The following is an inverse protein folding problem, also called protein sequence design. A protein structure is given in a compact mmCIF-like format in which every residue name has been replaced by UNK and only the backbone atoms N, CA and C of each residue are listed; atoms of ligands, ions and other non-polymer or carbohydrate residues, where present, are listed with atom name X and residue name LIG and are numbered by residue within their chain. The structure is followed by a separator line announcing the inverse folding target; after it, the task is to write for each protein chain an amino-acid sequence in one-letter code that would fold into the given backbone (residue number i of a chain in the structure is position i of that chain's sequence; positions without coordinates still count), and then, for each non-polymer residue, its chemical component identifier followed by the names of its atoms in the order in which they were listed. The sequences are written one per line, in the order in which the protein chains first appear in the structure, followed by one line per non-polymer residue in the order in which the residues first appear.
data_IF_969670828081
#
_entry.id   IF_969670828081
#
_cell.length_a   1.000
_cell.length_b   1.000
_cell.length_c   1.000
_cell.angle_alpha   90.00
_cell.angle_beta   90.00
_cell.angle_gamma   90.00
#
_symmetry.space_group_name_H-M   'P 1'
#
loop_
_entity.id
_entity.type
_entity.pdbx_description
1 polymer ?
#
# COMPACT_ATOMS: atom_id res chain seq x y z
N UNK A 1 -21.38 -23.87 -8.87
CA UNK A 1 -19.85 -23.87 -8.65
C UNK A 1 -19.82 -22.17 -8.27
N UNK A 2 -19.51 -21.61 -7.14
CA UNK A 2 -19.72 -19.99 -6.78
C UNK A 2 -17.96 -19.82 -7.77
N UNK A 3 -18.54 -19.12 -8.08
CA UNK A 3 -17.35 -18.22 -8.92
C UNK A 3 -16.92 -16.76 -8.09
N UNK A 4 -15.96 -16.62 -7.56
CA UNK A 4 -15.21 -15.67 -7.03
C UNK A 4 -14.94 -14.87 -7.65
N UNK A 5 -15.81 -13.39 -8.01
CA UNK A 5 -15.69 -12.44 -8.66
C UNK A 5 -14.17 -11.59 -8.40
N UNK A 6 -13.97 -11.23 -6.84
CA UNK A 6 -13.48 -10.21 -6.69
C UNK A 6 -12.37 -10.42 -5.56
N UNK A 7 -11.58 -10.26 -4.82
CA UNK A 7 -10.43 -10.58 -4.07
C UNK A 7 -9.92 -9.28 -3.45
N UNK A 8 -10.31 -9.17 -1.69
CA UNK A 8 -10.40 -7.61 -0.81
C UNK A 8 -8.86 -8.07 -0.76
N UNK A 9 -8.10 -7.00 -0.72
CA UNK A 9 -6.20 -7.12 -0.29
C UNK A 9 -6.64 -6.89 0.60
N UNK A 10 -6.03 -7.87 1.68
CA UNK A 10 -6.32 -6.81 3.44
C UNK A 10 -4.93 -7.23 3.93
N UNK A 11 -4.34 -6.60 4.54
CA UNK A 11 -3.10 -6.14 5.48
C UNK A 11 -3.32 -7.03 7.08
N UNK A 12 -2.69 -7.39 7.67
CA UNK A 12 -2.74 -7.62 8.82
C UNK A 12 -2.40 -6.42 10.03
N UNK A 13 -3.52 -5.81 10.52
CA UNK A 13 -3.18 -4.69 11.88
C UNK A 13 -1.92 -5.39 12.88
N UNK A 14 -1.02 -5.01 12.29
CA UNK A 14 0.12 -5.27 13.27
C UNK A 14 0.35 -4.71 14.56
N UNK A 15 -0.46 -3.49 14.49
CA UNK A 15 -0.61 -2.52 15.82
C UNK A 15 -1.69 -3.28 16.83
N UNK A 16 -2.58 -2.87 16.06
CA UNK A 16 -4.08 -3.36 16.83
C UNK A 16 -4.12 -4.75 17.35
N UNK A 17 -3.06 -5.59 16.42
CA UNK A 17 -3.11 -6.88 17.02
C UNK A 17 -1.88 -7.09 17.47
N UNK A 18 -1.36 -6.30 18.19
CA UNK A 18 0.00 -6.37 18.86
C UNK A 18 0.64 -7.43 18.53
N UNK A 19 1.43 -7.33 17.28
CA UNK A 19 2.55 -7.76 16.68
C UNK A 19 3.89 -7.66 17.40
N UNK A 20 4.78 -8.73 17.35
CA UNK A 20 5.83 -8.64 17.94
C UNK A 20 7.07 -8.03 16.97
N UNK A 21 7.77 -6.95 17.10
CA UNK A 21 8.90 -6.71 16.74
C UNK A 21 9.92 -7.27 16.97
N UNK A 22 10.75 -7.64 15.70
CA UNK A 22 11.63 -8.50 16.11
C UNK A 22 13.23 -8.27 15.31
N UNK A 23 14.40 -8.50 15.87
CA UNK A 23 15.42 -7.77 15.42
C UNK A 23 16.33 -9.36 15.27
N UNK A 24 16.78 -8.97 14.17
CA UNK A 24 17.42 -10.37 13.41
C UNK A 24 18.67 -9.67 12.67
N UNK A 25 20.02 -10.15 13.55
CA UNK A 25 21.33 -9.35 12.93
C UNK A 25 21.82 -10.83 12.20
N UNK A 26 21.72 -10.42 10.81
CA UNK A 26 22.22 -11.42 9.56
C UNK A 26 23.77 -11.52 9.70
N UNK A 27 24.68 -12.32 10.25
CA UNK A 27 26.16 -12.55 10.03
C UNK A 27 26.75 -12.25 8.84
N UNK A 28 27.95 -11.37 8.60
CA UNK A 28 29.11 -11.02 7.29
C UNK A 28 28.71 -12.51 6.62
N UNK A 29 28.29 -12.73 5.40
CA UNK A 29 28.44 -13.74 4.88
C UNK A 29 29.48 -13.45 3.15
N UNK A 30 30.34 -14.25 2.68
CA UNK A 30 31.25 -14.27 1.59
C UNK A 30 32.03 -12.69 1.55
N UNK A 31 32.08 -11.71 0.67
CA UNK A 31 32.48 -10.27 0.89
C UNK A 31 32.08 -9.63 1.27
N UNK A 32 31.11 -9.40 2.42
CA UNK A 32 30.58 -8.48 3.10
C UNK A 32 31.14 -8.64 4.53
N UNK A 33 31.39 -7.57 4.86
CA UNK A 33 32.57 -7.29 5.58
C UNK A 33 31.37 -6.38 7.30
N UNK A 34 30.14 -6.53 6.94
CA UNK A 34 29.53 -6.00 8.27
C UNK A 34 28.33 -6.99 8.04
N UNK A 35 27.86 -6.49 9.40
CA UNK A 35 26.99 -7.55 9.81
C UNK A 35 25.26 -6.91 9.76
N UNK A 36 24.23 -7.22 8.80
CA UNK A 36 23.46 -6.71 8.38
C UNK A 36 22.11 -6.76 9.25
N UNK A 37 21.77 -5.67 9.29
CA UNK A 37 20.18 -6.04 11.16
C UNK A 37 19.27 -5.56 10.18
N UNK A 38 18.49 -6.57 10.53
CA UNK A 38 17.10 -6.63 9.95
C UNK A 38 15.87 -6.23 11.09
N UNK A 39 14.98 -5.55 10.80
CA UNK A 39 14.09 -5.59 11.99
C UNK A 39 12.84 -6.32 10.97
N UNK A 40 12.03 -7.68 11.63
CA UNK A 40 11.24 -8.43 11.59
C UNK A 40 9.81 -7.90 12.39
N UNK A 41 8.73 -8.30 11.57
CA UNK A 41 7.71 -8.46 12.80
C UNK A 41 7.04 -10.06 12.29
N UNK A 42 6.71 -10.54 13.61
CA UNK A 42 6.24 -11.68 13.61
C UNK A 42 4.49 -11.62 14.32
N UNK A 43 3.85 -11.88 13.50
CA UNK A 43 2.67 -12.02 13.13
C UNK A 43 1.79 -12.53 14.69
N UNK A 44 0.86 -11.88 15.51
CA UNK A 44 0.57 -12.73 16.21
C UNK A 44 -1.00 -13.58 15.73
N UNK A 45 -1.34 -14.46 16.69
CA UNK A 45 -2.49 -15.38 16.34
C UNK A 45 -3.98 -14.20 16.12
N UNK A 46 -4.07 -13.10 16.71
CA UNK A 46 -5.11 -12.06 16.38
C UNK A 46 -5.24 -11.60 14.99
N UNK A 47 -6.75 -12.24 14.87
CA UNK A 47 -7.44 -11.56 13.04
C UNK A 47 -7.57 -10.62 13.68
N UNK A 48 -6.32 -9.37 13.37
CA UNK A 48 -7.04 -8.11 12.70
C UNK A 48 -6.11 -7.81 11.60
N UNK A 49 -7.54 -6.91 10.77
CA UNK A 49 -6.99 -6.46 9.48
C UNK A 49 -6.96 -5.10 9.17
N UNK A 50 -6.42 -4.59 8.03
CA UNK A 50 -6.97 -3.34 7.78
C UNK A 50 -7.29 -3.81 5.94
N UNK A 51 -8.03 -2.71 5.37
CA UNK A 51 -8.35 -2.92 4.10
C UNK A 51 -6.90 -2.08 3.61
N UNK A 52 -7.07 -3.01 2.85
CA UNK A 52 -5.09 -2.15 1.59
C UNK A 52 -6.34 -1.19 0.05
N UNK A 53 -6.84 -0.39 0.34
CA UNK A 53 -7.25 0.88 -0.36
C UNK A 53 -6.86 0.98 -1.58
N UNK A 54 -5.52 0.57 -1.42
CA UNK A 54 -4.82 1.47 -2.32
C UNK A 54 -4.36 -0.06 -3.65
N UNK A 55 -5.41 -1.13 -3.18
CA UNK A 55 -5.37 -2.23 -4.13
C UNK A 55 -6.27 -1.93 -5.52
N UNK A 56 -5.54 -1.54 -6.07
CA UNK A 56 -6.48 -1.24 -8.07
C UNK A 56 -7.29 -1.97 -8.50
N UNK A 57 -7.44 -3.55 -8.17
CA UNK A 57 -7.86 -4.31 -8.81
C UNK A 57 -9.78 -4.20 -8.19
N UNK A 58 -9.70 -3.38 -6.99
CA UNK A 58 -11.53 -3.49 -7.05
C UNK A 58 -11.51 -2.13 -6.18
N UNK A 59 -11.20 -1.39 -6.37
CA UNK A 59 -11.47 0.04 -5.78
C UNK A 59 -12.52 0.66 -5.42
N UNK A 60 -13.93 -0.09 -6.20
CA UNK A 60 -15.16 0.29 -5.71
C UNK A 60 -15.61 0.08 -4.47
N UNK A 61 -15.43 -1.66 -3.89
CA UNK A 61 -15.32 -2.08 -3.31
C UNK A 61 -14.67 -1.47 -2.10
N UNK A 62 -13.59 -1.43 -2.16
CA UNK A 62 -12.58 -0.93 -0.74
C UNK A 62 -13.20 0.36 -0.78
N UNK A 63 -13.58 1.23 -1.49
CA UNK A 63 -14.10 2.34 -0.83
C UNK A 63 -15.84 2.39 -0.17
N UNK A 64 -16.86 1.51 -0.53
CA UNK A 64 -17.73 1.01 -0.19
C UNK A 64 -17.62 0.52 1.28
N UNK A 65 -16.56 -0.81 1.49
CA UNK A 65 -16.40 -1.43 2.97
C UNK A 65 -15.54 -0.16 4.10
N UNK A 66 -14.64 0.77 3.36
CA UNK A 66 -13.82 1.92 4.33
C UNK A 66 -14.60 2.90 4.57
N UNK A 67 -16.24 3.05 4.42
CA UNK A 67 -16.70 4.42 3.96
C UNK A 67 -16.15 5.56 3.57
N UNK A 68 -15.61 5.34 2.27
CA UNK A 68 -14.57 6.49 1.89
C UNK A 68 -15.22 7.01 0.58
N UNK A 69 -16.00 8.20 0.76
CA UNK A 69 -16.70 9.21 -0.02
C UNK A 69 -15.74 9.12 -1.19
N UNK A 70 -16.02 9.20 -2.01
CA UNK A 70 -14.90 9.57 -3.28
C UNK A 70 -15.64 10.10 -4.42
N UNK A 71 -15.63 11.31 -4.85
CA UNK A 71 -16.39 11.79 -5.68
C UNK A 71 -15.41 12.05 -7.02
N UNK A 72 -15.87 11.09 -7.95
CA UNK A 72 -15.14 11.67 -9.34
C UNK A 72 -14.87 13.22 -9.51
N UNK A 73 -14.00 13.94 -9.70
CA UNK A 73 -13.61 14.96 -10.18
C UNK A 73 -14.31 15.48 -11.84
N UNK A 74 -15.20 16.33 -11.82
CA UNK A 74 -15.96 16.73 -13.09
C UNK A 74 -15.01 16.82 -14.03
N UNK A 75 -15.59 16.84 -15.57
CA UNK A 75 -14.33 16.93 -16.60
C UNK A 75 -13.10 18.32 -16.77
N UNK A 76 -13.96 19.29 -16.12
CA UNK A 76 -13.28 20.61 -15.64
C UNK A 76 -12.48 20.62 -14.50
N UNK A 77 -12.55 20.19 -13.43
CA UNK A 77 -11.44 19.58 -12.70
C UNK A 77 -10.58 19.05 -13.18
N UNK A 78 -10.83 17.66 -14.21
CA UNK A 78 -10.03 16.53 -14.61
C UNK A 78 -8.63 17.71 -15.69
N UNK A 79 -9.38 18.31 -16.40
CA UNK A 79 -9.02 19.45 -17.53
C UNK A 79 -7.68 19.83 -16.58
N UNK A 80 -8.31 21.26 -15.38
CA UNK A 80 -7.58 22.03 -14.40
C UNK A 80 -6.49 21.55 -14.03
N UNK A 81 -6.19 20.03 -13.69
CA UNK A 81 -5.41 19.57 -13.16
C UNK A 81 -4.34 18.94 -14.18
N UNK A 82 -4.75 17.92 -14.75
CA UNK A 82 -4.15 17.08 -16.22
C UNK A 82 -2.80 17.85 -17.22
N UNK A 83 -3.78 19.26 -17.61
CA UNK A 83 -3.06 19.91 -18.34
C UNK A 83 -1.54 20.41 -17.80
N UNK A 84 -1.86 20.99 -16.57
CA UNK A 84 -0.98 21.81 -15.63
C UNK A 84 -0.13 20.83 -14.99
N UNK A 85 -0.62 20.15 -14.48
CA UNK A 85 0.79 18.51 -14.34
C UNK A 85 1.58 17.80 -15.54
N UNK A 86 0.99 17.76 -16.68
CA UNK A 86 1.71 17.39 -17.78
C UNK A 86 2.79 18.53 -18.11
N UNK A 87 2.37 19.68 -18.28
CA UNK A 87 3.28 20.90 -18.58
C UNK A 87 4.51 21.05 -17.81
N UNK A 88 4.08 20.97 -16.44
CA UNK A 88 5.09 20.73 -15.25
C UNK A 88 6.11 19.59 -15.48
N UNK A 89 5.55 18.19 -15.84
CA UNK A 89 6.46 17.50 -15.58
C UNK A 89 7.03 17.19 -16.93
N UNK A 90 6.88 17.98 -18.04
CA UNK A 90 7.29 17.75 -19.37
C UNK A 90 8.92 19.01 -18.99
N UNK A 91 8.31 20.11 -18.66
CA UNK A 91 9.63 21.08 -18.16
C UNK A 91 10.82 20.68 -17.39
N UNK A 92 10.30 19.49 -16.76
CA UNK A 92 11.33 19.21 -15.19
C UNK A 92 11.77 17.65 -16.03
N UNK A 93 11.79 17.12 -17.24
CA UNK A 93 12.16 16.34 -18.14
C UNK A 93 13.44 17.12 -18.51
N UNK A 94 13.64 18.26 -18.72
CA UNK A 94 14.83 19.17 -19.15
C UNK A 94 15.84 19.54 -18.29
N UNK A 95 16.25 18.92 -17.29
CA UNK A 95 17.22 19.09 -16.18
C UNK A 95 17.97 17.72 -15.90
#
# INVERSE_FOLDING_TARGET
MIEITVCLNVQHNCHNGRCETTKTIIPPKGSKEVHTVMMNIKHSTHNRYILNVSSHDAARYHRLLSHLSFTLPDQQAITNIVEPSVAKWAQNRGQ
#
